data_IF_989772107971
#
_entry.id   IF_989772107971
#
_cell.length_a   1.000
_cell.length_b   1.000
_cell.length_c   1.000
_cell.angle_alpha   90.00
_cell.angle_beta   90.00
_cell.angle_gamma   90.00
#
_symmetry.space_group_name_H-M   'P 1'
#
loop_
_entity.id
_entity.type
_entity.pdbx_description
1 polymer ?
#
# COMPACT_ATOMS: atom_id res chain seq x y z
N UNK A 1 9.99 -23.06 -5.22
CA UNK A 1 8.93 -23.15 -4.70
C UNK A 1 8.43 -22.43 -3.82
N UNK A 2 7.84 -21.44 -4.03
CA UNK A 2 7.10 -20.67 -2.89
C UNK A 2 6.31 -21.61 -1.91
N UNK A 3 6.59 -21.05 -0.28
CA UNK A 3 5.77 -21.56 0.93
C UNK A 3 4.82 -20.39 1.23
N UNK A 4 3.73 -21.01 1.56
CA UNK A 4 2.59 -20.12 2.01
C UNK A 4 2.83 -19.91 3.95
N UNK A 5 3.32 -18.43 3.76
CA UNK A 5 3.45 -17.80 5.37
C UNK A 5 1.99 -17.65 5.58
N UNK A 6 2.01 -18.22 7.26
CA UNK A 6 0.64 -18.00 7.91
C UNK A 6 1.15 -17.33 9.29
N UNK A 7 0.37 -16.64 9.91
CA UNK A 7 0.56 -15.99 10.93
C UNK A 7 -0.31 -16.56 12.12
N UNK A 8 0.15 -16.77 13.22
CA UNK A 8 -1.00 -16.89 14.28
C UNK A 8 -1.51 -15.39 15.01
N UNK A 9 -2.18 -14.96 15.36
CA UNK A 9 -2.43 -13.86 16.11
C UNK A 9 -1.51 -12.99 16.65
N UNK A 10 -1.16 -13.63 17.73
CA UNK A 10 0.30 -13.37 18.59
C UNK A 10 1.01 -12.94 17.39
N UNK A 11 1.42 -14.17 16.30
CA UNK A 11 2.71 -13.30 15.54
C UNK A 11 2.36 -12.43 14.28
N UNK A 12 0.86 -11.69 14.38
CA UNK A 12 0.17 -11.15 13.34
C UNK A 12 0.35 -9.27 14.06
N UNK A 13 0.15 -9.45 15.37
CA UNK A 13 0.16 -8.81 16.66
C UNK A 13 1.98 -7.86 16.43
N UNK A 14 2.84 -9.22 16.69
CA UNK A 14 4.55 -8.64 16.96
C UNK A 14 4.91 -8.33 15.62
N UNK A 15 4.18 -8.82 14.65
CA UNK A 15 4.70 -7.51 13.55
C UNK A 15 4.26 -6.39 12.94
N UNK A 16 3.48 -5.86 13.87
CA UNK A 16 2.27 -5.14 13.58
C UNK A 16 3.27 -3.79 13.60
N UNK A 17 3.96 -3.32 14.29
CA UNK A 17 4.54 -2.24 14.84
C UNK A 17 5.09 -1.44 13.41
N UNK A 18 6.25 -2.99 12.80
CA UNK A 18 6.39 -2.69 11.38
C UNK A 18 5.59 -2.70 10.31
N UNK A 19 4.79 -3.63 10.06
CA UNK A 19 3.39 -3.67 9.35
C UNK A 19 2.74 -2.41 8.96
N UNK A 20 2.51 -2.04 9.84
CA UNK A 20 1.45 -0.19 10.38
C UNK A 20 2.57 0.31 9.65
N UNK A 21 3.87 1.18 10.01
CA UNK A 21 4.91 1.83 9.06
C UNK A 21 5.01 1.49 7.50
N UNK A 22 4.92 0.68 7.11
CA UNK A 22 5.00 -0.12 5.99
C UNK A 22 3.74 0.99 5.25
N UNK A 23 2.45 -0.08 5.86
CA UNK A 23 1.22 0.12 5.90
C UNK A 23 0.79 2.11 5.58
N UNK A 24 0.93 2.05 6.33
CA UNK A 24 1.02 3.65 6.00
C UNK A 24 1.76 4.83 5.29
N UNK A 25 2.77 4.19 5.21
CA UNK A 25 3.67 4.46 3.78
C UNK A 25 3.00 3.99 2.32
N UNK A 26 2.58 3.07 2.53
CA UNK A 26 1.20 2.66 1.04
C UNK A 26 0.62 3.63 0.68
N UNK A 27 -0.42 3.65 1.90
CA UNK A 27 -1.58 4.75 1.96
C UNK A 27 -1.40 6.03 1.71
N UNK A 28 0.19 6.61 2.56
CA UNK A 28 0.35 8.01 2.05
C UNK A 28 0.64 8.54 0.60
N UNK A 29 1.49 7.27 -0.12
CA UNK A 29 1.98 7.66 -1.47
C UNK A 29 0.84 7.12 -2.50
N UNK A 30 -0.30 5.90 -2.22
CA UNK A 30 -1.11 6.09 -2.99
C UNK A 30 -1.95 7.11 -2.82
N UNK A 31 -2.39 8.11 -2.06
CA UNK A 31 -3.01 9.10 -2.48
C UNK A 31 -2.09 10.35 -2.82
N UNK A 32 -0.85 9.94 -2.60
CA UNK A 32 -0.31 11.39 -3.25
C UNK A 32 -0.11 11.09 -4.86
N UNK A 33 0.08 10.35 -5.19
CA UNK A 33 0.58 10.15 -6.35
C UNK A 33 -0.50 10.62 -8.09
N UNK A 34 -2.04 10.74 -7.56
CA UNK A 34 -2.45 11.12 -8.28
C UNK A 34 -2.49 13.16 -8.43
N UNK A 35 -2.04 13.23 -7.37
CA UNK A 35 -1.31 14.73 -7.21
C UNK A 35 -0.50 15.05 -7.97
N UNK A 36 0.81 14.12 -7.55
CA UNK A 36 1.93 14.48 -8.68
C UNK A 36 1.81 14.35 -10.30
N UNK A 37 0.82 13.29 -10.35
CA UNK A 37 0.85 12.75 -12.39
C UNK A 37 0.05 14.30 -12.37
N UNK A 38 -1.02 15.12 -11.57
CA UNK A 38 -1.55 16.44 -12.18
C UNK A 38 -0.91 17.57 -12.50
N UNK A 39 0.12 17.23 -11.26
CA UNK A 39 1.27 18.56 -11.36
C UNK A 39 2.09 18.31 -12.63
N UNK A 40 2.32 16.60 -13.10
CA UNK A 40 3.25 16.79 -14.25
C UNK A 40 2.56 16.74 -15.44
N UNK A 41 1.18 16.88 -15.27
CA UNK A 41 0.45 16.82 -16.77
C UNK A 41 0.60 18.33 -16.90
N UNK A 42 0.25 19.37 -15.77
CA UNK A 42 -0.37 20.74 -16.04
C UNK A 42 1.28 20.73 -16.58
N UNK A 43 2.63 20.61 -15.88
CA UNK A 43 4.14 20.78 -16.48
C UNK A 43 4.34 20.93 -17.35
N UNK A 44 3.78 19.98 -18.20
CA UNK A 44 3.89 19.50 -19.35
C UNK A 44 3.26 20.30 -20.33
N UNK A 45 2.00 20.47 -19.93
CA UNK A 45 1.48 21.44 -20.64
C UNK A 45 1.85 22.67 -20.76
N UNK A 46 2.38 23.46 -19.76
CA UNK A 46 3.07 24.73 -19.84
C UNK A 46 4.24 24.69 -20.40
N UNK A 47 5.18 23.52 -20.40
CA UNK A 47 6.43 23.39 -21.46
C UNK A 47 5.96 23.29 -22.92
N UNK A 48 5.05 23.13 -23.04
CA UNK A 48 4.49 22.70 -24.92
C UNK A 48 4.00 24.26 -25.56
N UNK A 49 4.09 25.54 -24.46
CA UNK A 49 3.25 26.08 -25.11
C UNK A 49 4.23 27.42 -25.90
N UNK A 50 4.09 27.97 -26.60
CA UNK A 50 4.65 28.96 -27.50
C UNK A 50 5.82 29.49 -26.30
N UNK A 51 5.57 30.10 -25.72
CA UNK A 51 6.09 30.95 -24.47
C UNK A 51 6.67 30.34 -23.30
N UNK A 52 6.62 28.90 -23.71
CA UNK A 52 7.63 27.52 -22.91
C UNK A 52 8.96 27.83 -22.91
N UNK A 53 9.92 27.93 -21.88
CA UNK A 53 11.35 28.18 -21.54
C UNK A 53 12.13 27.43 -20.88
N UNK A 54 12.96 27.34 -20.52
CA UNK A 54 14.13 26.31 -19.77
C UNK A 54 13.76 26.21 -18.53
N UNK A 55 13.07 27.17 -17.91
CA UNK A 55 12.21 27.12 -16.43
C UNK A 55 11.11 25.76 -16.56
N UNK A 56 10.55 26.36 -17.57
CA UNK A 56 9.03 25.20 -17.82
C UNK A 56 9.34 23.98 -17.65
N UNK A 57 10.38 23.42 -18.99
CA UNK A 57 10.75 21.79 -19.09
C UNK A 57 11.71 21.52 -17.85
N UNK A 58 12.03 22.74 -17.04
CA UNK A 58 13.08 21.78 -16.07
C UNK A 58 11.93 21.56 -14.65
N UNK A 59 10.98 22.46 -14.86
CA UNK A 59 9.58 22.14 -13.60
C UNK A 59 8.81 20.69 -14.56
N UNK A 60 9.18 20.37 -15.75
CA UNK A 60 8.28 19.74 -16.10
C UNK A 60 9.17 18.29 -15.69
N UNK A 61 10.56 18.30 -16.18
CA UNK A 61 11.09 17.38 -15.52
C UNK A 61 11.33 16.79 -14.19
N UNK A 62 11.20 17.94 -12.88
CA UNK A 62 11.24 17.71 -12.02
C UNK A 62 9.80 16.78 -11.39
N UNK A 63 8.92 17.66 -12.04
CA UNK A 63 7.18 16.93 -11.68
C UNK A 63 7.20 15.61 -12.27
N UNK A 64 8.43 14.90 -13.45
CA UNK A 64 8.10 13.90 -13.46
C UNK A 64 9.31 12.95 -12.57
N UNK A 65 9.99 13.19 -12.15
CA UNK A 65 10.93 12.62 -11.26
C UNK A 65 10.17 12.43 -9.87
N UNK A 66 9.80 13.43 -9.78
CA UNK A 66 8.99 13.14 -8.48
C UNK A 66 7.55 12.00 -8.67
N UNK A 67 6.77 11.71 -9.71
CA UNK A 67 6.16 10.97 -9.94
C UNK A 67 7.04 9.69 -9.78
N UNK A 68 8.01 9.88 -10.76
CA UNK A 68 9.06 8.26 -10.73
C UNK A 68 9.37 8.10 -9.13
N UNK A 69 9.62 8.89 -8.45
CA UNK A 69 10.20 8.44 -7.60
C UNK A 69 9.27 7.83 -6.05
N UNK A 70 8.29 8.43 -6.42
CA UNK A 70 7.10 8.19 -5.61
C UNK A 70 6.41 6.79 -6.01
N UNK A 71 6.29 6.51 -7.45
CA UNK A 71 6.24 4.94 -7.49
C UNK A 71 6.79 3.57 -7.06
N UNK A 72 8.20 4.34 -7.28
CA UNK A 72 9.31 4.03 -6.48
C UNK A 72 9.56 3.21 -5.14
N UNK A 73 9.44 4.14 -4.48
CA UNK A 73 8.97 3.92 -2.85
C UNK A 73 7.68 2.95 -2.75
N UNK A 74 6.67 3.16 -3.65
CA UNK A 74 5.33 2.52 -3.19
C UNK A 74 5.75 0.86 -3.56
N UNK A 75 6.66 0.75 -4.91
CA UNK A 75 6.98 -0.64 -5.20
C UNK A 75 7.77 -1.24 -4.41
N UNK A 76 8.43 -0.19 -3.45
CA UNK A 76 9.06 -1.02 -2.20
C UNK A 76 8.62 -1.59 -1.21
N UNK A 77 7.34 -0.56 -0.67
CA UNK A 77 6.59 -0.65 0.50
C UNK A 77 5.48 -2.13 0.11
N UNK A 78 5.23 -1.91 -1.15
CA UNK A 78 4.44 -3.28 -1.57
C UNK A 78 4.90 -4.54 -1.34
N UNK A 79 6.58 -4.39 -1.99
CA UNK A 79 7.16 -5.49 -2.49
C UNK A 79 7.69 -5.94 -0.68
N UNK A 80 8.26 -5.32 0.41
CA UNK A 80 8.05 -5.34 1.84
C UNK A 80 7.03 -6.15 2.27
N UNK A 81 6.01 -5.67 1.82
CA UNK A 81 4.51 -6.85 2.27
C UNK A 81 4.55 -8.41 1.58
N UNK A 82 4.66 -8.30 0.31
CA UNK A 82 4.74 -9.11 -0.57
C UNK A 82 5.78 -10.40 0.24
N UNK A 83 6.79 -9.56 0.53
CA UNK A 83 8.26 -10.88 1.29
C UNK A 83 7.62 -11.01 2.14
N UNK A 84 6.85 -10.37 3.05
CA UNK A 84 6.01 -11.05 4.46
C UNK A 84 5.42 -12.12 4.45
N UNK A 85 4.58 -12.01 3.16
CA UNK A 85 3.20 -13.09 2.83
C UNK A 85 1.99 -12.29 2.84
N UNK A 86 2.14 -10.64 3.17
CA UNK A 86 0.89 -10.19 3.56
C UNK A 86 0.03 -9.74 2.34
N UNK A 87 -1.08 -9.94 2.07
CA UNK A 87 -2.08 -9.23 1.31
C UNK A 87 -2.46 -7.95 1.07
N UNK A 88 -1.94 -7.24 0.26
CA UNK A 88 -2.48 -5.71 0.45
C UNK A 88 -3.96 -5.84 0.02
N UNK A 89 -5.08 -5.58 -0.10
CA UNK A 89 -6.00 -5.51 -0.21
C UNK A 89 -6.84 -4.11 -0.71
N UNK A 90 -6.29 -3.22 0.21
CA UNK A 90 -6.96 -1.78 -0.19
C UNK A 90 -5.65 -1.08 0.02
N UNK A 91 -5.11 -0.43 -0.74
CA UNK A 91 -4.08 0.19 -0.48
C UNK A 91 -3.98 1.48 0.21
N UNK A 92 -4.91 2.07 -0.60
CA UNK A 92 -5.35 3.92 -0.06
C UNK A 92 -6.21 3.56 1.20
N UNK A 93 -6.88 2.87 1.85
CA UNK A 93 -7.59 2.96 3.04
C UNK A 93 -6.65 2.06 4.15
N UNK A 94 -5.58 1.47 3.69
CA UNK A 94 -4.57 0.26 4.26
C UNK A 94 -4.91 -0.90 4.78
N UNK A 95 -5.59 -1.54 3.89
CA UNK A 95 -6.24 -2.74 4.26
C UNK A 95 -5.43 -4.29 3.60
N UNK A 96 -5.35 -4.62 4.79
CA UNK A 96 -4.38 -5.83 4.91
C UNK A 96 -4.90 -7.36 5.29
N UNK A 97 -4.22 -8.33 4.82
CA UNK A 97 -4.65 -9.52 5.40
C UNK A 97 -3.59 -10.70 5.43
N UNK A 98 -3.69 -11.27 6.64
CA UNK A 98 -2.43 -12.20 7.31
C UNK A 98 -3.02 -13.43 6.89
N UNK A 99 -2.48 -14.72 5.90
CA UNK A 99 -2.70 -15.79 5.96
C UNK A 99 -2.88 -16.38 7.08
N UNK A 100 -3.76 -17.03 7.64
CA UNK A 100 -3.65 -17.54 9.07
C UNK A 100 -4.89 -19.15 9.38
N UNK A 101 -4.64 -19.91 10.21
CA UNK A 101 -5.64 -21.64 10.33
C UNK A 101 -6.19 -20.67 11.66
N UNK A 102 -7.50 -21.42 11.63
CA UNK A 102 -8.79 -21.35 12.67
C UNK A 102 -8.98 -22.57 12.26
N UNK A 103 -9.04 -23.44 13.78
CA UNK A 103 -10.21 -24.35 14.03
C UNK A 103 -9.16 -25.67 12.65
N UNK A 104 -8.20 -25.13 12.04
CA UNK A 104 -7.58 -26.57 10.85
C UNK A 104 -8.12 -25.41 9.73
N UNK A 105 -8.79 -24.88 9.70
CA UNK A 105 -9.35 -24.20 8.25
C UNK A 105 -8.29 -22.95 7.80
N UNK A 106 -7.95 -22.69 6.62
CA UNK A 106 -7.34 -21.86 6.23
C UNK A 106 -7.91 -20.54 6.38
N UNK A 107 -7.78 -19.35 6.61
CA UNK A 107 -8.11 -18.14 7.04
C UNK A 107 -7.53 -17.13 6.29
N UNK A 108 -8.29 -15.77 6.79
CA UNK A 108 -7.30 -14.54 6.65
C UNK A 108 -7.76 -13.43 7.55
N UNK A 109 -6.39 -13.08 8.34
CA UNK A 109 -6.82 -12.38 9.34
C UNK A 109 -6.30 -11.22 9.38
N UNK A 110 -7.41 -9.91 9.15
CA UNK A 110 -7.99 -8.49 8.98
C UNK A 110 -7.32 -7.99 9.38
N UNK A 111 -6.65 -6.65 9.00
CA UNK A 111 -6.36 -5.67 10.09
C UNK A 111 -6.31 -4.20 9.14
N UNK A 112 -6.95 -3.17 9.43
CA UNK A 112 -6.81 -2.02 8.64
C UNK A 112 -6.10 -0.57 9.38
N UNK A 113 -5.60 0.62 8.66
CA UNK A 113 -4.96 1.15 8.90
C UNK A 113 -5.69 1.70 10.06
N UNK A 114 -5.43 2.04 11.45
CA UNK A 114 -6.18 2.92 12.58
C UNK A 114 -6.43 1.97 13.42
N UNK A 115 -6.64 0.82 13.37
CA UNK A 115 -6.57 -0.14 14.36
C UNK A 115 -5.85 -0.52 15.33
N UNK A 116 -6.02 -0.55 16.32
CA UNK A 116 -5.00 -0.80 17.40
C UNK A 116 -4.10 -2.68 17.79
N UNK A 117 -4.88 -3.13 17.07
CA UNK A 117 -4.37 -4.91 17.13
C UNK A 117 -4.87 -5.40 15.66
N UNK A 118 -4.40 -6.73 15.62
CA UNK A 118 -5.13 -7.42 14.51
C UNK A 118 -6.56 -8.00 15.60
N UNK A 119 -7.00 -7.96 15.50
CA UNK A 119 -8.75 -8.85 16.14
C UNK A 119 -9.75 -9.26 15.16
N UNK A 120 -9.44 -9.65 14.09
CA UNK A 120 -10.78 -9.51 12.88
C UNK A 120 -10.11 -10.86 11.99
N UNK A 121 -11.38 -11.75 12.11
CA UNK A 121 -10.99 -12.65 10.78
C UNK A 121 -11.87 -12.78 9.72
N UNK A 122 -11.91 -13.03 8.48
CA UNK A 122 -12.60 -13.64 7.42
C UNK A 122 -11.81 -14.99 6.74
N UNK A 123 -13.13 -15.50 5.71
CA UNK A 123 -12.76 -16.64 5.17
C UNK A 123 -12.28 -16.18 4.13
N UNK A 124 -11.24 -16.35 3.54
CA UNK A 124 -11.16 -16.52 1.99
C UNK A 124 -11.81 -16.11 0.69
N UNK A 125 -12.24 -15.04 0.34
CA UNK A 125 -12.60 -14.82 -0.58
C UNK A 125 -14.19 -13.97 0.34
N UNK A 126 -13.69 -13.60 1.16
CA UNK A 126 -15.10 -12.90 1.82
C UNK A 126 -14.66 -11.22 2.35
N UNK A 127 -13.51 -11.07 2.21
CA UNK A 127 -12.97 -9.66 2.41
C UNK A 127 -13.34 -8.88 3.29
N UNK A 128 -13.38 -7.17 3.54
CA UNK A 128 -13.71 -6.90 4.97
C UNK A 128 -14.96 -6.88 5.13
N UNK A 129 -15.65 -6.44 4.45
CA UNK A 129 -17.53 -6.64 4.85
C UNK A 129 -17.45 -7.67 5.69
N UNK A 130 -17.01 -9.17 5.29
CA UNK A 130 -17.29 -10.23 5.85
C UNK A 130 -16.39 -10.62 7.67
N UNK A 131 -15.96 -9.78 7.69
CA UNK A 131 -14.67 -9.57 8.56
C UNK A 131 -15.61 -10.19 10.07
N UNK A 132 -15.22 -10.85 10.88
CA UNK A 132 -15.65 -11.36 11.92
C UNK A 132 -14.26 -11.07 13.16
N UNK A 133 -15.06 -10.67 14.43
CA UNK A 133 -13.90 -10.39 15.47
C UNK A 133 -13.65 -11.55 16.04
N UNK A 134 -12.57 -11.80 16.76
CA UNK A 134 -11.91 -12.84 17.06
C UNK A 134 -11.91 -13.32 18.31
#
# INVERSE_FOLDING_TARGET
MQRLRTYTVDEANKELPRVRRIVAQVSELSALLPELEDQARIAEYQSKRKTGGAEDRDRHQQARDAVSGAELELLKAVASLNGMGIQLKGPLEGLIDFPSYRDGELIELCWKLGEESVEHWHHIGEGFAGRKKL
#
